data_IF_650805381939
#
_entry.id   IF_650805381939
#
_cell.length_a   1.000
_cell.length_b   1.000
_cell.length_c   1.000
_cell.angle_alpha   90.00
_cell.angle_beta   90.00
_cell.angle_gamma   90.00
#
_symmetry.space_group_name_H-M   'P 1'
#
loop_
_entity.id
_entity.type
_entity.pdbx_description
1 polymer ?
#
# COMPACT_ATOMS: atom_id res chain seq x y z
N UNK A 1 0.67 14.54 -14.63
CA UNK A 1 1.11 13.34 -14.73
C UNK A 1 0.87 12.31 -14.36
N UNK A 2 0.04 11.27 -14.86
CA UNK A 2 -0.51 10.37 -14.77
C UNK A 2 0.07 9.70 -13.54
N UNK A 3 -0.71 8.62 -12.98
CA UNK A 3 -0.36 7.90 -11.78
C UNK A 3 0.00 6.56 -12.41
N UNK A 4 1.38 5.89 -12.21
CA UNK A 4 1.99 4.68 -12.75
C UNK A 4 1.63 3.47 -11.95
N UNK A 5 1.55 2.53 -12.27
CA UNK A 5 1.45 1.48 -10.84
C UNK A 5 1.80 0.40 -11.69
N UNK A 6 3.21 0.04 -11.21
CA UNK A 6 3.82 -0.98 -11.60
C UNK A 6 3.57 -2.35 -10.47
N UNK A 7 3.05 -3.47 -11.02
CA UNK A 7 2.71 -4.36 -10.40
C UNK A 7 3.54 -5.44 -10.36
N UNK A 8 3.87 -6.39 -9.26
CA UNK A 8 4.88 -7.36 -9.65
C UNK A 8 4.30 -8.35 -8.72
N UNK A 9 4.78 -9.74 -8.34
CA UNK A 9 4.67 -10.67 -7.36
C UNK A 9 5.84 -11.37 -7.25
N UNK A 10 5.76 -12.00 -5.43
CA UNK A 10 7.10 -12.65 -5.25
C UNK A 10 6.38 -13.21 -3.83
N UNK A 11 6.34 -14.42 -3.71
CA UNK A 11 6.12 -15.42 -2.57
C UNK A 11 4.36 -15.39 -2.89
N UNK A 12 3.68 -15.17 -3.54
CA UNK A 12 2.30 -15.02 -3.00
C UNK A 12 1.80 -13.65 -2.90
N UNK A 13 2.96 -12.50 -2.59
CA UNK A 13 2.00 -10.86 -2.61
C UNK A 13 2.56 -10.08 -3.91
N UNK A 14 1.74 -9.07 -3.81
CA UNK A 14 1.41 -8.59 -4.83
C UNK A 14 2.17 -7.35 -4.54
N UNK A 15 3.02 -7.07 -5.39
CA UNK A 15 3.84 -5.87 -4.54
C UNK A 15 3.42 -4.35 -6.15
N UNK A 16 2.41 -3.33 -5.40
CA UNK A 16 2.23 -2.28 -6.83
C UNK A 16 3.33 -1.05 -6.05
N UNK A 17 4.07 -0.50 -6.98
CA UNK A 17 4.90 0.25 -6.87
C UNK A 17 4.38 1.75 -7.12
N UNK A 18 3.75 2.69 -6.73
CA UNK A 18 3.06 3.96 -7.25
C UNK A 18 3.97 4.70 -7.75
N UNK A 19 4.07 5.54 -8.62
CA UNK A 19 5.02 6.44 -9.06
C UNK A 19 3.75 7.99 -9.70
N UNK A 20 4.12 8.48 -9.18
CA UNK A 20 2.83 9.98 -9.25
C UNK A 20 2.16 10.37 -8.42
N UNK A 21 1.12 11.00 -8.50
CA UNK A 21 0.41 11.72 -7.48
C UNK A 21 -0.98 11.15 -7.70
N UNK A 22 -1.14 10.59 -6.20
CA UNK A 22 -2.02 10.15 -5.59
C UNK A 22 -3.35 11.06 -5.79
N UNK A 23 -4.08 11.45 -6.65
CA UNK A 23 -5.30 12.68 -6.40
C UNK A 23 -6.17 12.32 -7.11
N UNK A 24 -7.46 13.12 -6.68
CA UNK A 24 -8.98 13.29 -7.57
C UNK A 24 -8.72 12.88 -8.93
N UNK A 25 -9.75 11.80 -9.30
CA UNK A 25 -9.74 11.96 -10.68
C UNK A 25 -9.34 9.84 -11.48
N UNK A 26 -8.93 10.11 -12.37
CA UNK A 26 -8.17 8.61 -12.69
C UNK A 26 -7.18 8.34 -12.23
N UNK A 27 -6.61 9.15 -11.28
CA UNK A 27 -5.56 8.33 -10.78
C UNK A 27 -6.17 7.46 -9.48
N UNK A 28 -6.95 8.12 -8.91
CA UNK A 28 -7.55 7.69 -7.64
C UNK A 28 -8.83 6.36 -8.76
N UNK A 29 -8.96 6.68 -9.01
CA UNK A 29 -9.74 5.31 -9.90
C UNK A 29 -8.99 4.17 -10.53
N UNK A 30 -7.89 4.77 -10.87
CA UNK A 30 -7.02 3.59 -11.27
C UNK A 30 -6.27 2.41 -10.28
N UNK A 31 -6.18 3.76 -9.05
CA UNK A 31 -5.49 2.87 -7.77
C UNK A 31 -6.66 1.93 -7.26
N UNK A 32 -7.46 2.54 -7.21
CA UNK A 32 -8.97 1.52 -6.60
C UNK A 32 -9.02 0.21 -7.42
N UNK A 33 -9.17 0.54 -8.55
CA UNK A 33 -9.38 -0.59 -9.49
C UNK A 33 -7.95 -1.61 -9.49
N UNK A 34 -6.93 -0.99 -9.70
CA UNK A 34 -5.84 -1.95 -9.40
C UNK A 34 -5.64 -2.97 -7.95
N UNK A 35 -6.08 -2.36 -6.83
CA UNK A 35 -5.97 -2.98 -5.78
C UNK A 35 -7.25 -3.92 -5.72
N UNK A 36 -8.68 -3.82 -5.92
CA UNK A 36 -9.43 -4.20 -6.08
C UNK A 36 -9.31 -5.77 -7.49
N UNK A 37 -8.60 -5.42 -7.91
CA UNK A 37 -8.51 -6.44 -9.29
C UNK A 37 -7.54 -7.72 -8.17
N UNK A 38 -6.65 -7.09 -8.28
CA UNK A 38 -5.07 -8.03 -6.79
C UNK A 38 -6.42 -8.36 -5.72
N UNK A 39 -7.42 -7.88 -5.13
CA UNK A 39 -7.32 -8.76 -4.02
C UNK A 39 -8.06 -9.76 -4.39
N UNK A 40 -8.77 -10.00 -6.17
CA UNK A 40 -9.35 -10.65 -6.26
C UNK A 40 -8.57 -12.04 -6.50
N UNK A 41 -7.48 -11.79 -6.91
CA UNK A 41 -5.91 -13.43 -6.38
C UNK A 41 -5.21 -12.98 -5.53
N UNK A 42 -5.09 -12.51 -4.20
CA UNK A 42 -4.07 -12.52 -3.08
C UNK A 42 -5.26 -11.88 -2.04
N UNK A 43 -4.50 -12.15 -0.65
CA UNK A 43 -5.06 -11.66 0.18
C UNK A 43 -3.45 -10.67 0.77
N UNK A 44 -2.38 -10.80 -0.33
CA UNK A 44 -1.41 -9.94 0.39
C UNK A 44 -0.85 -8.92 -0.91
N UNK A 45 -0.85 -7.32 -0.16
CA UNK A 45 -0.60 -6.52 -1.26
C UNK A 45 0.28 -5.74 -0.24
N UNK A 46 1.44 -4.98 -0.83
CA UNK A 46 2.40 -3.97 -0.71
C UNK A 46 1.84 -3.00 -1.61
N UNK A 47 1.58 -1.93 -1.11
CA UNK A 47 1.77 -0.59 -1.81
C UNK A 47 3.25 0.32 -1.26
N UNK A 48 3.82 0.52 -2.06
CA UNK A 48 5.42 1.24 -2.11
C UNK A 48 5.18 2.91 -2.44
N UNK A 49 5.06 3.52 -1.96
CA UNK A 49 4.57 4.74 -2.09
C UNK A 49 5.92 5.80 -2.38
N UNK A 50 7.34 5.52 -2.58
CA UNK A 50 8.44 6.08 -2.59
C UNK A 50 8.35 6.72 -3.62
N UNK A 51 7.83 6.60 -4.34
CA UNK A 51 7.57 7.67 -5.71
C UNK A 51 6.76 8.29 -5.85
N UNK A 52 6.22 8.68 -4.74
CA UNK A 52 4.43 9.27 -4.58
C UNK A 52 4.95 10.79 -4.04
N UNK A 53 4.70 11.78 -4.55
CA UNK A 53 4.92 13.28 -4.57
C UNK A 53 4.08 14.37 -3.55
N UNK A 54 2.69 13.29 -3.78
CA UNK A 54 2.07 14.02 -3.45
C UNK A 54 0.57 13.61 -3.20
N UNK A 55 -0.54 13.87 -2.09
CA UNK A 55 -1.52 12.73 -1.73
C UNK A 55 -2.62 13.94 -1.43
N UNK A 56 -3.78 13.77 -2.14
CA UNK A 56 -4.70 14.96 -1.78
C UNK A 56 -5.50 13.84 -0.77
N UNK A 57 -7.07 14.64 -0.34
CA UNK A 57 -8.18 13.92 0.91
C UNK A 57 -8.43 13.41 -0.49
N UNK A 58 -8.91 13.04 -1.19
CA UNK A 58 -9.05 11.86 -2.25
C UNK A 58 -8.18 10.84 -2.50
N UNK A 59 -7.20 11.27 -2.68
CA UNK A 59 -6.12 10.23 -2.59
C UNK A 59 -6.11 9.23 -1.11
N UNK A 60 -5.92 9.95 0.04
CA UNK A 60 -5.99 9.29 1.26
C UNK A 60 -6.88 8.73 1.43
N UNK A 61 -8.32 9.24 0.78
CA UNK A 61 -9.81 8.46 1.09
C UNK A 61 -9.37 7.24 0.18
N UNK A 62 -8.56 6.92 -0.77
CA UNK A 62 -8.73 6.04 -1.64
C UNK A 62 -7.61 5.04 -1.04
N UNK A 63 -6.83 5.42 -0.19
CA UNK A 63 -5.83 3.99 0.28
C UNK A 63 -6.46 4.37 1.47
N UNK A 64 -7.08 4.36 1.90
CA UNK A 64 -7.83 3.95 3.43
C UNK A 64 -9.41 3.24 3.00
N UNK A 65 -9.89 3.46 2.44
CA UNK A 65 -11.08 2.14 1.64
C UNK A 65 -10.46 1.27 0.94
N UNK A 66 -9.13 1.51 0.37
CA UNK A 66 -8.21 0.25 0.13
C UNK A 66 -8.07 -0.52 0.80
N UNK A 67 -7.63 -0.03 2.48
CA UNK A 67 -7.41 -1.28 3.36
C UNK A 67 -8.61 -1.56 3.96
N UNK A 68 -9.84 -0.87 4.18
CA UNK A 68 -10.64 -1.22 4.72
C UNK A 68 -11.16 -2.94 3.22
N UNK A 69 -11.20 -2.38 2.40
CA UNK A 69 -11.27 -3.51 1.08
C UNK A 69 -11.01 -4.50 1.60
N UNK A 70 -9.85 -4.51 1.52
CA UNK A 70 -8.56 -5.77 2.25
C UNK A 70 -9.10 -6.03 3.47
N UNK A 71 -9.76 -5.82 4.14
CA UNK A 71 -10.44 -6.00 5.67
C UNK A 71 -10.97 -6.77 5.49
N UNK A 72 -12.16 -6.50 4.75
CA UNK A 72 -13.46 -7.28 4.57
C UNK A 72 -13.26 -8.08 3.56
N UNK A 73 -12.33 -8.54 3.01
CA UNK A 73 -12.15 -9.51 2.14
C UNK A 73 -10.76 -10.75 2.86
N UNK A 74 -10.38 -10.54 4.45
CA UNK A 74 -9.46 -11.12 4.95
C UNK A 74 -8.51 -11.14 4.18
N UNK A 75 -7.94 -9.94 3.50
CA UNK A 75 -6.69 -9.77 3.05
C UNK A 75 -5.78 -8.51 4.05
N UNK A 76 -4.62 -8.47 3.51
CA UNK A 76 -4.15 -7.28 4.02
C UNK A 76 -3.07 -6.58 3.27
N UNK A 77 -3.25 -5.06 3.58
CA UNK A 77 -2.37 -4.52 2.69
C UNK A 77 -1.55 -3.47 3.83
N UNK A 78 -0.38 -3.57 3.01
CA UNK A 78 1.07 -3.05 3.99
C UNK A 78 1.61 -2.30 2.80
N UNK A 79 2.12 -0.85 3.26
CA UNK A 79 3.01 0.05 3.01
C UNK A 79 4.13 0.24 3.18
N UNK A 80 5.03 0.57 1.86
CA UNK A 80 5.97 0.34 2.40
C UNK A 80 7.06 1.66 1.85
N UNK A 81 8.03 2.53 2.17
CA UNK A 81 8.82 3.44 1.52
C UNK A 81 8.35 4.87 1.38
N UNK A 82 7.39 4.97 2.50
CA UNK A 82 6.81 6.44 2.21
C UNK A 82 7.72 7.51 2.02
N UNK A 83 7.04 8.44 0.89
CA UNK A 83 8.01 9.28 0.51
C UNK A 83 7.71 10.31 1.48
N UNK A 84 8.65 11.30 1.40
CA UNK A 84 8.17 12.24 2.50
C UNK A 84 6.89 13.01 2.55
N UNK A 85 6.82 13.59 1.27
CA UNK A 85 5.60 13.78 1.15
C UNK A 85 4.14 12.80 1.90
N UNK A 86 3.96 11.32 1.91
CA UNK A 86 3.40 10.46 1.75
C UNK A 86 3.22 10.40 3.21
N UNK A 87 4.77 10.86 3.89
CA UNK A 87 4.93 10.06 5.10
C UNK A 87 3.98 11.20 6.16
N UNK A 88 4.35 12.38 5.61
CA UNK A 88 3.84 13.64 5.85
C UNK A 88 2.42 13.47 6.33
N UNK A 89 1.80 13.62 4.94
CA UNK A 89 0.19 13.22 4.69
C UNK A 89 -0.15 12.44 6.15
N UNK A 90 0.20 11.40 5.73
CA UNK A 90 -0.46 9.82 6.57
C UNK A 90 -0.04 10.59 8.35
N UNK A 91 1.21 10.98 8.88
CA UNK A 91 1.07 11.50 9.93
C UNK A 91 0.68 13.01 10.33
N UNK A 92 0.34 13.01 9.48
CA UNK A 92 -0.58 14.55 10.13
C UNK A 92 -1.73 14.27 10.21
N UNK A 93 -2.78 13.56 9.35
CA UNK A 93 -4.27 12.62 9.68
C UNK A 93 -3.99 11.70 10.38
N UNK A 94 -2.87 11.14 10.98
CA UNK A 94 -2.91 10.07 12.06
C UNK A 94 -3.41 9.13 11.32
N UNK A 95 -3.33 8.68 10.02
CA UNK A 95 -3.94 7.13 9.00
C UNK A 95 -2.81 6.25 9.20
N UNK A 96 -1.23 7.04 9.98
CA UNK A 96 0.15 5.76 9.58
C UNK A 96 -0.39 4.97 11.02
N UNK A 97 -1.70 5.49 11.95
CA UNK A 97 -1.99 4.60 12.90
C UNK A 97 -2.62 3.71 12.40
N UNK A 98 -3.18 4.06 11.79
CA UNK A 98 -4.07 2.69 10.80
C UNK A 98 -3.38 1.99 10.11
N UNK A 99 -2.51 2.15 9.49
CA UNK A 99 -1.49 1.41 8.06
C UNK A 99 -0.27 0.55 8.80
N UNK A 100 0.17 -0.37 8.59
CA UNK A 100 1.13 -0.94 8.49
C UNK A 100 2.27 -0.51 7.91
N UNK A 101 3.19 0.30 8.33
CA UNK A 101 4.02 1.29 7.04
C UNK A 101 5.73 0.70 7.48
N UNK A 102 6.09 0.24 6.69
CA UNK A 102 7.90 0.03 6.55
C UNK A 102 8.55 0.34 5.98
N UNK A 103 9.97 0.36 6.21
CA UNK A 103 10.82 1.21 5.71
C UNK A 103 11.32 1.15 3.92
N UNK A 104 10.92 -0.19 3.66
CA UNK A 104 10.90 -1.19 2.60
C UNK A 104 10.09 -1.95 2.19
N UNK A 105 9.99 -1.98 0.67
CA UNK A 105 9.14 -3.13 0.41
C UNK A 105 9.78 -4.70 1.04
N UNK A 106 11.39 -5.21 1.30
CA UNK A 106 11.77 -6.17 1.61
C UNK A 106 11.00 -6.02 2.96
N UNK A 107 11.33 -5.31 3.81
CA UNK A 107 10.73 -5.51 4.94
C UNK A 107 9.31 -5.96 5.24
N UNK A 108 8.57 -5.30 4.55
CA UNK A 108 7.19 -5.27 4.33
C UNK A 108 6.35 -6.63 3.84
N UNK A 109 7.30 -7.24 2.88
CA UNK A 109 7.78 -8.85 2.11
C UNK A 109 7.07 -9.74 3.42
N UNK A 110 8.57 -9.38 4.07
CA UNK A 110 9.61 -10.45 5.46
C UNK A 110 8.09 -9.94 6.05
N UNK A 111 7.64 -9.50 6.75
CA UNK A 111 6.53 -9.20 7.60
C UNK A 111 5.25 -10.20 7.38
N UNK A 112 5.31 -10.46 6.25
CA UNK A 112 4.03 -11.13 5.96
C UNK A 112 4.97 -12.58 5.83
N UNK A 113 5.68 -12.99 6.59
CA UNK A 113 6.51 -14.86 6.67
C UNK A 113 7.04 -14.10 8.02
N UNK A 114 6.48 -13.83 9.22
CA UNK A 114 7.07 -13.88 10.49
C UNK A 114 8.10 -15.22 10.53
N UNK A 115 9.05 -15.04 11.17
CA UNK A 115 9.76 -15.91 11.41
C UNK A 115 9.08 -17.03 12.62
N UNK A 116 9.35 -18.35 13.10
CA UNK A 116 8.81 -19.10 13.88
C UNK A 116 9.44 -19.02 14.98
N UNK A 117 8.81 -18.73 15.81
CA UNK A 117 9.29 -18.08 17.06
C UNK A 117 9.79 -19.75 17.62
N UNK A 118 9.61 -20.44 17.92
CA UNK A 118 10.70 -22.15 17.96
C UNK A 118 11.79 -22.02 17.29
N UNK A 119 11.84 -21.12 16.23
CA UNK A 119 13.35 -21.05 15.82
C UNK A 119 14.35 -20.20 16.51
N UNK A 120 13.29 -19.23 17.72
CA UNK A 120 14.04 -18.11 17.96
C UNK A 120 15.04 -18.84 19.41
N UNK A 121 14.37 -19.62 19.90
CA UNK A 121 15.05 -20.17 20.91
C UNK A 121 16.11 -21.16 20.97
#
# INVERSE_FOLDING_TARGET
MPLKLDVSRAEGIAIVKCRGRIVFGEETDDLRRTVLGLLKETKRIVLNLALVPHIDSCGLGTLVASFISARNREAEIKFAALSPKARRVLGITKVDQLFEVYESTEEAIQSFHPRPKAAVR
#
